data_IF_093834528424
#
_entry.id   IF_093834528424
#
_cell.length_a   1.000
_cell.length_b   1.000
_cell.length_c   1.000
_cell.angle_alpha   90.00
_cell.angle_beta   90.00
_cell.angle_gamma   90.00
#
_symmetry.space_group_name_H-M   'P 1'
#
loop_
_entity.id
_entity.type
_entity.pdbx_description
1 polymer ?
#
# COMPACT_ATOMS: atom_id res chain seq x y z
N UNK A 1 -2.00 -16.55 -4.39
CA UNK A 1 -2.24 -16.25 -6.00
C UNK A 1 -2.14 -14.66 -6.00
N UNK A 2 -1.64 -14.19 -7.12
CA UNK A 2 -0.93 -12.79 -7.20
C UNK A 2 -2.55 -11.44 -7.47
N UNK A 3 -1.91 -10.87 -7.14
CA UNK A 3 -3.13 -9.52 -7.26
C UNK A 3 -3.79 -9.28 -8.88
N UNK A 4 -5.00 -8.96 -9.23
CA UNK A 4 -5.49 -9.01 -10.56
C UNK A 4 -5.16 -7.46 -10.31
N UNK A 5 -5.10 -6.82 -12.02
CA UNK A 5 -4.90 -5.36 -12.37
C UNK A 5 -6.29 -4.71 -11.34
N UNK A 6 -7.57 -5.32 -11.28
CA UNK A 6 -8.59 -4.39 -10.44
C UNK A 6 -7.79 -4.00 -9.38
N UNK A 7 -7.88 -5.17 -8.23
CA UNK A 7 -7.50 -5.04 -7.07
C UNK A 7 -6.10 -4.05 -7.05
N UNK A 8 -5.37 -4.12 -7.61
CA UNK A 8 -4.24 -3.08 -7.79
C UNK A 8 -4.48 -2.10 -7.73
N UNK A 9 -5.47 -1.56 -8.91
CA UNK A 9 -6.62 -0.21 -9.04
C UNK A 9 -6.86 0.37 -7.96
N UNK A 10 -7.81 -0.55 -7.35
CA UNK A 10 -8.19 -0.52 -5.90
C UNK A 10 -7.06 0.28 -5.11
N UNK A 11 -6.00 -0.83 -4.84
CA UNK A 11 -5.11 -0.41 -3.98
C UNK A 11 -5.02 1.27 -3.87
N UNK A 12 -4.49 1.04 -5.49
CA UNK A 12 -3.47 2.87 -5.84
C UNK A 12 -4.61 4.12 -5.41
N UNK A 13 -6.05 3.39 -5.88
CA UNK A 13 -7.88 4.48 -5.15
C UNK A 13 -7.19 4.79 -3.36
N UNK A 14 -7.24 3.76 -3.14
CA UNK A 14 -7.80 3.89 -1.68
C UNK A 14 -6.22 4.76 -0.87
N UNK A 15 -4.78 4.62 -1.33
CA UNK A 15 -3.84 5.17 -1.15
C UNK A 15 -3.66 6.60 -1.27
N UNK A 16 -4.29 7.07 -2.44
CA UNK A 16 -4.24 8.42 -2.96
C UNK A 16 -5.49 8.79 -2.21
N UNK A 17 -6.51 8.67 -1.64
CA UNK A 17 -7.40 8.85 -1.13
C UNK A 17 -7.42 9.55 0.35
N UNK A 18 -5.88 8.64 1.21
CA UNK A 18 -5.26 8.81 2.05
C UNK A 18 -4.12 9.85 1.82
N UNK A 19 -3.22 9.95 1.13
CA UNK A 19 -2.74 10.88 0.67
C UNK A 19 -2.58 11.33 -0.50
N UNK A 20 -3.00 12.43 -0.81
CA UNK A 20 -3.49 12.85 -2.11
C UNK A 20 -1.76 13.46 -2.76
N UNK A 21 -1.26 13.73 -1.94
CA UNK A 21 0.15 13.68 -2.56
C UNK A 21 1.11 12.68 -2.92
N UNK A 22 0.70 11.34 -2.82
CA UNK A 22 1.28 10.11 -3.13
C UNK A 22 1.36 10.10 -4.47
N UNK A 23 2.71 9.45 -5.37
CA UNK A 23 3.07 9.58 -6.83
C UNK A 23 1.64 8.27 -6.91
N UNK A 24 1.29 8.37 -8.04
CA UNK A 24 0.28 7.51 -8.72
C UNK A 24 0.54 6.00 -9.02
N UNK A 25 1.95 6.11 -9.97
CA UNK A 25 2.57 4.86 -10.55
C UNK A 25 3.58 4.30 -8.76
N UNK A 26 3.26 2.61 -9.49
CA UNK A 26 3.32 1.85 -8.50
C UNK A 26 5.18 1.59 -8.25
N UNK A 27 6.15 1.74 -7.69
CA UNK A 27 6.98 1.68 -7.82
C UNK A 27 7.90 0.35 -7.66
N UNK A 28 8.80 -0.32 -7.98
CA UNK A 28 9.12 -1.38 -7.45
C UNK A 28 9.79 -1.49 -5.88
N UNK A 29 9.64 -2.09 -5.20
CA UNK A 29 10.32 -2.01 -3.75
C UNK A 29 11.81 -2.55 -3.93
N UNK A 30 12.41 -2.37 -3.11
CA UNK A 30 13.85 -2.12 -3.17
C UNK A 30 14.43 -1.64 -1.74
N UNK A 31 15.05 -2.86 -1.32
CA UNK A 31 15.58 -2.85 0.44
C UNK A 31 16.72 -1.55 0.87
N UNK A 32 17.39 -0.81 0.02
CA UNK A 32 17.94 0.27 0.31
C UNK A 32 16.83 1.50 0.65
N UNK A 33 15.72 1.58 0.02
CA UNK A 33 14.83 2.55 -0.14
C UNK A 33 13.91 2.02 0.77
N UNK A 34 13.75 0.95 1.58
CA UNK A 34 12.56 0.15 2.68
C UNK A 34 11.64 1.60 2.78
N UNK A 35 11.62 2.70 3.59
CA UNK A 35 10.88 3.47 4.23
C UNK A 35 10.83 4.61 3.18
N UNK A 36 10.96 4.43 2.32
CA UNK A 36 10.39 6.05 1.11
C UNK A 36 8.87 5.94 1.43
N UNK A 37 8.76 7.50 1.08
CA UNK A 37 7.16 7.81 1.55
C UNK A 37 6.97 8.51 0.54
N UNK A 38 5.16 8.68 0.49
CA UNK A 38 4.61 9.70 -0.51
C UNK A 38 4.95 8.98 -2.09
N UNK A 39 4.77 7.52 -1.78
CA UNK A 39 4.52 6.65 -3.03
C UNK A 39 4.08 5.28 -2.99
N UNK A 40 3.64 4.69 -3.73
CA UNK A 40 3.66 3.33 -3.72
C UNK A 40 4.66 2.06 -3.75
N UNK A 41 4.27 1.49 -3.15
CA UNK A 41 5.65 0.24 -3.42
C UNK A 41 5.13 -1.32 -3.52
N UNK A 42 5.36 -1.67 -4.40
CA UNK A 42 5.15 -3.24 -4.54
C UNK A 42 6.03 -4.13 -4.83
N UNK A 43 5.87 -5.35 -4.65
CA UNK A 43 6.62 -6.58 -4.74
C UNK A 43 5.80 -7.43 -5.61
N UNK A 44 6.64 -8.18 -7.07
CA UNK A 44 6.33 -8.85 -7.74
C UNK A 44 6.98 -10.61 -8.05
N UNK A 45 5.76 -11.06 -8.18
CA UNK A 45 6.78 -12.49 -8.21
C UNK A 45 7.35 -12.87 -9.43
N UNK A 46 8.01 -13.81 -9.08
CA UNK A 46 9.14 -14.57 -10.46
C UNK A 46 8.25 -14.27 -11.90
N UNK A 47 6.89 -14.21 -11.95
CA UNK A 47 6.26 -14.09 -13.01
C UNK A 47 5.64 -12.52 -13.28
N UNK A 48 6.17 -11.69 -12.64
CA UNK A 48 5.98 -10.42 -13.10
C UNK A 48 4.27 -9.66 -12.25
N UNK A 49 4.04 -10.71 -11.71
CA UNK A 49 2.50 -10.21 -11.18
C UNK A 49 2.63 -9.72 -9.65
N UNK A 50 2.33 -8.51 -9.00
CA UNK A 50 1.76 -7.55 -7.97
C UNK A 50 1.86 -9.31 -7.01
N UNK A 51 2.16 -9.21 -5.75
CA UNK A 51 1.48 -9.94 -4.61
C UNK A 51 1.86 -9.00 -3.27
N UNK A 52 2.75 -8.20 -3.22
CA UNK A 52 2.43 -7.09 -2.04
C UNK A 52 2.66 -5.76 -2.91
N UNK A 53 1.36 -4.68 -2.19
CA UNK A 53 1.52 -3.70 -2.96
C UNK A 53 1.03 -2.83 -1.59
N UNK A 54 2.23 -1.45 -1.02
CA UNK A 54 1.98 -0.91 0.10
C UNK A 54 2.36 0.59 0.13
N UNK A 55 1.97 1.16 0.75
CA UNK A 55 2.28 2.51 1.02
C UNK A 55 3.06 2.71 2.48
N UNK A 56 4.12 3.44 2.46
CA UNK A 56 4.44 3.80 4.04
C UNK A 56 3.94 5.63 4.28
N UNK A 57 3.16 5.77 5.26
CA UNK A 57 2.48 7.01 5.30
C UNK A 57 3.64 7.74 6.72
N UNK A 58 4.36 9.07 6.68
CA UNK A 58 4.69 9.43 7.63
C UNK A 58 3.74 10.12 8.98
N UNK A 59 3.52 9.80 9.85
CA UNK A 59 2.10 10.42 10.75
C UNK A 59 1.37 9.79 10.41
N UNK A 60 0.48 9.17 10.05
CA UNK A 60 -0.78 8.26 9.89
C UNK A 60 -1.61 9.22 10.49
N UNK A 61 -3.14 10.15 9.94
CA UNK A 61 -3.76 10.63 10.82
C UNK A 61 -4.92 9.47 11.32
N UNK A 62 -5.41 10.23 12.17
CA UNK A 62 -7.22 9.43 12.37
C UNK A 62 -8.29 9.08 11.47
N UNK A 63 -8.27 10.50 10.92
CA UNK A 63 -9.33 10.70 9.78
C UNK A 63 -8.98 9.05 8.38
N UNK A 64 -7.69 9.46 8.10
CA UNK A 64 -7.50 8.56 7.37
C UNK A 64 -7.34 6.94 7.43
N UNK A 65 -7.31 6.53 8.71
CA UNK A 65 -7.29 5.10 9.47
C UNK A 65 -8.77 5.04 9.31
N UNK A 66 -10.20 5.81 9.11
CA UNK A 66 -11.34 5.90 9.54
C UNK A 66 -11.38 5.97 7.77
N UNK A 67 -10.99 6.31 6.70
CA UNK A 67 -10.99 6.26 5.23
C UNK A 67 -10.39 5.06 4.90
N UNK A 68 -9.27 4.28 5.31
CA UNK A 68 -8.86 3.07 5.44
C UNK A 68 -10.06 2.07 5.71
N UNK A 69 -10.63 2.16 6.99
CA UNK A 69 -11.61 1.26 7.40
C UNK A 69 -12.35 0.65 6.76
N UNK A 70 -12.87 2.19 6.23
CA UNK A 70 -14.26 1.80 5.07
C UNK A 70 -14.33 1.28 3.53
N UNK A 71 -12.82 1.55 3.64
CA UNK A 71 -12.44 0.97 2.23
C UNK A 71 -11.62 -0.37 1.96
N UNK A 72 -11.00 -0.92 3.16
CA UNK A 72 -10.14 -2.09 2.95
C UNK A 72 -10.87 -3.43 2.48
N UNK A 73 -12.51 -3.56 2.81
CA UNK A 73 -12.95 -4.21 2.25
C UNK A 73 -13.30 -4.13 0.75
N UNK A 74 -13.24 -3.11 0.07
CA UNK A 74 -13.32 -3.32 -1.49
C UNK A 74 -11.86 -3.92 -2.14
N UNK A 75 -11.18 -4.82 -1.20
CA UNK A 75 -10.34 -5.57 -2.15
C UNK A 75 -10.52 -6.95 -0.98
N UNK A 76 -10.38 -8.15 -1.68
CA UNK A 76 -10.67 -9.21 -1.13
C UNK A 76 -9.11 -9.58 -0.25
N UNK A 77 -8.62 -8.93 0.42
CA UNK A 77 -7.63 -9.77 0.45
C UNK A 77 -7.35 -8.72 2.19
N UNK A 78 -6.57 -9.61 3.49
CA UNK A 78 -6.55 -8.76 4.57
C UNK A 78 -5.56 -7.27 4.35
N UNK A 79 -5.89 -6.50 5.00
CA UNK A 79 -4.70 -5.49 5.26
C UNK A 79 -3.90 -5.57 6.75
N UNK A 80 -2.37 -4.98 6.23
CA UNK A 80 -1.54 -4.92 7.11
C UNK A 80 -0.99 -3.29 7.42
N UNK A 81 -1.23 -3.28 8.78
CA UNK A 81 -0.60 -2.40 8.68
C UNK A 81 0.67 -2.88 10.04
N UNK A 82 1.50 -1.92 9.65
CA UNK A 82 3.22 -2.49 10.51
C UNK A 82 3.53 -1.13 10.48
N UNK A 83 4.47 -0.96 11.64
CA UNK A 83 5.54 0.12 12.24
C UNK A 83 6.76 0.13 12.03
N UNK A 84 7.30 0.18 10.69
CA UNK A 84 8.75 -0.36 10.31
C UNK A 84 10.00 0.73 10.95
N UNK A 85 9.54 1.76 11.27
CA UNK A 85 10.27 3.05 12.09
C UNK A 85 9.27 3.82 12.95
N UNK A 86 10.07 4.51 13.71
CA UNK A 86 9.57 5.44 14.43
C UNK A 86 8.89 6.92 13.49
N UNK A 87 7.60 7.03 14.00
CA UNK A 87 6.33 8.27 12.64
C UNK A 87 6.26 7.66 11.42
N UNK A 88 7.00 5.83 11.10
CA UNK A 88 6.23 5.28 9.97
C UNK A 88 4.73 4.27 9.84
N UNK A 89 4.02 4.63 9.52
CA UNK A 89 3.23 3.67 9.32
C UNK A 89 3.52 2.60 7.72
N UNK A 90 3.28 2.03 7.64
CA UNK A 90 3.36 0.75 6.52
C UNK A 90 2.22 0.39 6.68
N UNK A 91 1.20 0.55 5.22
CA UNK A 91 -0.45 -0.13 4.85
C UNK A 91 0.02 -0.42 3.92
N UNK A 92 -0.31 -1.93 3.61
CA UNK A 92 -0.75 -2.51 2.38
C UNK A 92 -1.31 -4.05 2.57
N UNK A 93 -1.15 -4.39 1.04
CA UNK A 93 -1.89 -5.69 1.00
C UNK A 93 -0.96 -6.89 0.63
N UNK A 94 -0.97 -7.89 0.86
CA UNK A 94 0.13 -8.85 0.41
C UNK A 94 -0.75 -10.51 -0.09
N UNK A 95 -0.44 -10.98 -0.55
CA UNK A 95 -1.51 -12.44 -1.11
C UNK A 95 -0.47 -13.50 -0.52
N UNK A 96 -1.02 -14.36 0.52
CA UNK A 96 -0.33 -15.37 1.09
C UNK A 96 -0.01 -16.40 -0.34
#
# INVERSE_FOLDING_TARGET
>A
MPFTSEQVEKMRSIFMHLEPATLSSIQLYQKPHELRVHCILGIRNKGSKWICVFHNFENIKPYQLKILDKRKNEIPFEVHITYPAENITRVGWKTV
#
